data_IF_968326984702
#
_entry.id   IF_968326984702
#
_cell.length_a   1.000
_cell.length_b   1.000
_cell.length_c   1.000
_cell.angle_alpha   90.00
_cell.angle_beta   90.00
_cell.angle_gamma   90.00
#
_symmetry.space_group_name_H-M   'P 1'
#
loop_
_entity.id
_entity.type
_entity.pdbx_description
1 polymer ?
#
# COMPACT_ATOMS: atom_id res chain seq x y z
N UNK A 1 23.65 -7.05 -5.53
CA UNK A 1 24.32 -6.27 -6.52
C UNK A 1 25.64 -6.06 -6.22
N UNK A 2 26.66 -6.64 -6.85
CA UNK A 2 27.72 -6.53 -6.84
C UNK A 2 28.51 -4.71 -6.43
N UNK A 3 29.72 -4.79 -5.89
CA UNK A 3 29.80 -3.26 -5.74
C UNK A 3 30.51 -2.76 -6.94
N UNK A 4 30.71 -3.21 -8.04
CA UNK A 4 31.59 -2.80 -8.91
C UNK A 4 30.25 -1.90 -10.16
N UNK A 5 29.03 -2.77 -9.83
CA UNK A 5 27.62 -2.63 -10.47
C UNK A 5 27.33 -1.33 -9.63
N UNK A 6 27.24 -1.31 -8.34
CA UNK A 6 27.00 0.10 -7.44
C UNK A 6 27.46 1.07 -7.89
N UNK A 7 29.25 1.17 -8.61
CA UNK A 7 29.75 2.31 -8.48
C UNK A 7 29.77 2.95 -10.05
N UNK A 8 29.41 2.07 -10.93
CA UNK A 8 28.66 2.22 -12.32
C UNK A 8 27.97 2.81 -11.97
N UNK A 9 26.81 2.78 -11.54
CA UNK A 9 25.52 3.34 -11.35
C UNK A 9 25.19 5.11 -10.84
N UNK A 10 26.31 5.41 -9.67
CA UNK A 10 27.12 6.00 -9.34
C UNK A 10 27.68 7.11 -10.37
N UNK A 11 28.59 6.66 -11.01
CA UNK A 11 29.12 6.89 -12.38
C UNK A 11 28.01 7.49 -13.46
N UNK A 12 27.28 6.99 -14.11
CA UNK A 12 26.32 7.56 -14.72
C UNK A 12 25.26 7.77 -14.20
N UNK A 13 25.15 8.26 -13.05
CA UNK A 13 24.20 9.31 -12.44
C UNK A 13 24.89 10.78 -12.67
N UNK A 14 26.16 10.81 -12.32
CA UNK A 14 27.00 11.96 -12.28
C UNK A 14 27.06 12.72 -13.57
N UNK A 15 27.45 11.43 -14.81
CA UNK A 15 27.31 12.30 -16.26
C UNK A 15 26.57 12.57 -16.51
N UNK A 16 25.25 11.88 -16.23
CA UNK A 16 23.88 12.69 -16.25
C UNK A 16 23.75 14.03 -15.46
N UNK A 17 24.33 14.27 -14.48
CA UNK A 17 24.37 15.64 -13.58
C UNK A 17 23.27 15.75 -13.07
N UNK A 18 22.42 14.39 -12.66
CA UNK A 18 21.48 14.08 -11.51
C UNK A 18 21.73 14.00 -10.33
N UNK A 19 20.92 14.81 -9.30
CA UNK A 19 20.89 14.06 -7.62
C UNK A 19 20.66 13.13 -7.30
N UNK A 20 20.64 12.41 -6.77
CA UNK A 20 20.03 11.12 -5.88
C UNK A 20 18.53 11.43 -5.51
N UNK A 21 17.83 12.58 -5.69
CA UNK A 21 16.50 12.98 -5.44
C UNK A 21 15.61 12.74 -6.76
N UNK A 22 16.87 13.58 -7.78
CA UNK A 22 16.13 13.50 -9.12
C UNK A 22 16.02 11.91 -9.72
N UNK A 23 16.88 11.22 -9.49
CA UNK A 23 16.84 9.78 -10.06
C UNK A 23 15.90 9.12 -9.45
N UNK A 24 15.45 8.96 -8.51
CA UNK A 24 14.32 8.65 -7.42
C UNK A 24 12.80 8.89 -8.18
N UNK A 25 13.41 10.21 -8.18
CA UNK A 25 11.86 11.01 -8.60
C UNK A 25 11.56 10.58 -10.22
N UNK A 26 12.60 10.26 -11.31
CA UNK A 26 12.09 9.82 -12.57
C UNK A 26 11.60 8.26 -12.68
N UNK A 27 12.43 7.28 -11.71
CA UNK A 27 12.04 6.07 -11.41
C UNK A 27 11.16 5.93 -10.43
N UNK A 28 10.22 6.91 -9.72
CA UNK A 28 9.44 6.73 -8.93
C UNK A 28 9.72 5.58 -7.41
N UNK A 29 10.89 5.91 -7.13
CA UNK A 29 11.29 5.17 -5.88
C UNK A 29 12.02 6.21 -4.96
N UNK A 30 12.14 5.82 -4.00
CA UNK A 30 12.73 6.78 -2.56
C UNK A 30 14.20 7.46 -2.75
N UNK A 31 14.76 8.45 -2.59
CA UNK A 31 15.79 8.80 -2.34
C UNK A 31 16.70 7.67 -1.92
N UNK A 32 16.04 7.00 -0.82
CA UNK A 32 16.84 5.98 -0.24
C UNK A 32 17.13 5.18 -0.66
N UNK A 33 16.45 4.55 -1.39
CA UNK A 33 16.46 3.20 -2.31
C UNK A 33 17.65 3.95 -2.95
N UNK A 34 17.41 5.06 -4.15
CA UNK A 34 19.24 4.81 -4.60
C UNK A 34 20.16 4.81 -3.94
N UNK A 35 20.34 5.29 -3.21
CA UNK A 35 21.32 5.39 -2.08
C UNK A 35 21.91 4.06 -1.29
N UNK A 36 20.84 3.53 -1.32
CA UNK A 36 21.29 1.70 -1.00
C UNK A 36 21.93 1.44 -2.40
N UNK A 37 21.21 1.31 -3.88
CA UNK A 37 21.88 1.02 -4.36
C UNK A 37 23.18 1.62 -5.10
N UNK A 38 23.65 2.20 -4.70
CA UNK A 38 24.63 3.15 -5.16
C UNK A 38 25.45 2.43 -4.10
N UNK A 39 25.33 2.12 -2.82
CA UNK A 39 26.37 1.98 -1.33
C UNK A 39 26.51 -0.03 -1.85
N UNK A 40 25.79 -0.57 -2.83
CA UNK A 40 25.65 -2.42 -2.87
C UNK A 40 24.80 -2.82 -1.51
N UNK A 41 24.33 -1.97 -0.76
CA UNK A 41 23.53 -2.55 0.21
C UNK A 41 22.02 -3.28 0.12
N UNK A 42 21.88 -2.75 -1.38
CA UNK A 42 20.31 -3.51 -2.05
C UNK A 42 20.63 -3.66 -3.66
N UNK A 43 20.33 -4.44 -3.83
CA UNK A 43 19.97 -4.18 -5.59
C UNK A 43 18.75 -3.65 -6.17
N UNK A 44 19.13 -2.79 -7.34
CA UNK A 44 17.61 -2.34 -7.73
C UNK A 44 17.17 -3.62 -8.36
N UNK A 45 15.81 -3.46 -8.78
CA UNK A 45 14.92 -4.39 -8.62
C UNK A 45 15.16 -4.81 -10.07
N UNK A 46 14.67 -5.57 -11.24
CA UNK A 46 14.58 -6.09 -12.62
C UNK A 46 14.15 -4.47 -13.65
N UNK A 47 12.70 -3.98 -13.01
CA UNK A 47 12.51 -2.85 -13.59
C UNK A 47 12.90 -1.66 -13.88
N UNK A 48 13.51 -1.40 -12.76
CA UNK A 48 14.38 -0.11 -12.43
C UNK A 48 15.68 -0.41 -12.61
N UNK A 49 16.35 -1.78 -13.36
CA UNK A 49 17.25 -1.92 -14.09
C UNK A 49 17.14 -1.42 -15.41
N UNK A 50 16.27 -1.67 -15.96
CA UNK A 50 15.54 -1.52 -17.27
C UNK A 50 15.29 -0.37 -17.62
N UNK A 51 15.03 0.79 -16.33
CA UNK A 51 14.39 2.43 -16.10
C UNK A 51 16.09 3.04 -15.98
N UNK A 52 16.83 2.44 -15.71
CA UNK A 52 18.42 3.04 -15.32
C UNK A 52 18.77 2.80 -16.82
N UNK A 53 18.43 2.03 -16.90
CA UNK A 53 19.86 1.91 -18.54
C UNK A 53 19.10 2.63 -20.02
N UNK A 54 17.61 2.77 -19.79
CA UNK A 54 16.69 3.94 -20.31
C UNK A 54 17.01 5.60 -20.68
N UNK A 55 16.92 5.43 -18.50
CA UNK A 55 17.48 6.51 -18.56
C UNK A 55 19.24 7.27 -18.68
N UNK A 56 19.71 6.17 -18.60
CA UNK A 56 21.58 6.37 -18.94
C UNK A 56 21.93 5.88 -20.37
N UNK A 57 20.48 5.96 -21.09
CA UNK A 57 21.03 5.53 -22.80
C UNK A 57 22.23 4.70 -23.18
N UNK A 58 22.32 3.58 -21.96
CA UNK A 58 23.28 2.79 -22.20
C UNK A 58 22.19 1.05 -21.99
N UNK A 59 22.82 -0.21 -22.84
CA UNK A 59 22.46 -1.23 -22.65
C UNK A 59 22.18 -1.73 -21.35
N UNK A 60 21.32 -2.78 -21.20
CA UNK A 60 21.09 -3.56 -19.35
C UNK A 60 22.63 -4.15 -19.33
N UNK A 61 23.10 -4.89 -20.55
CA UNK A 61 24.70 -5.94 -20.28
C UNK A 61 25.63 -4.75 -20.26
N UNK A 62 25.65 -3.93 -20.82
CA UNK A 62 26.70 -2.14 -20.39
C UNK A 62 26.50 -2.01 -18.76
N UNK A 63 25.06 -2.04 -18.37
CA UNK A 63 24.87 -1.21 -16.78
C UNK A 63 25.39 -2.88 -16.05
N UNK A 64 24.95 -3.71 -16.52
CA UNK A 64 25.67 -4.60 -15.11
C UNK A 64 27.00 -5.66 -15.66
N UNK A 65 27.14 -5.88 -16.39
CA UNK A 65 28.75 -6.71 -16.79
C UNK A 65 29.73 -5.58 -17.13
N UNK A 66 29.70 -4.12 -17.06
CA UNK A 66 30.60 -3.16 -17.44
C UNK A 66 31.00 -3.59 -19.24
N UNK A 67 32.01 -2.52 -19.92
CA UNK A 67 32.56 -2.80 -21.41
C UNK A 67 33.38 -4.14 -21.19
N UNK A 68 32.91 -5.11 -21.38
CA UNK A 68 33.41 -6.49 -21.90
C UNK A 68 34.07 -6.26 -23.11
N UNK A 69 34.80 -5.66 -23.50
CA UNK A 69 35.50 -5.51 -24.62
C UNK A 69 35.33 -6.35 -25.74
N UNK A 70 34.27 -6.21 -26.87
CA UNK A 70 33.97 -6.50 -27.86
C UNK A 70 33.30 -5.90 -29.15
N UNK A 71 35.08 -5.41 -29.73
CA UNK A 71 35.32 -4.33 -30.79
C UNK A 71 33.70 -4.70 -32.12
N UNK A 72 32.84 -4.40 -32.22
CA UNK A 72 32.42 -4.09 -33.73
C UNK A 72 31.79 -2.51 -33.81
N UNK A 73 32.23 -1.80 -33.84
CA UNK A 73 32.18 -0.24 -34.86
C UNK A 73 30.90 -0.50 -35.69
N UNK A 74 29.82 0.54 -35.97
CA UNK A 74 29.55 1.54 -36.78
C UNK A 74 28.80 2.57 -35.95
N UNK A 75 28.93 3.91 -36.01
CA UNK A 75 28.30 4.97 -35.51
C UNK A 75 27.53 5.52 -36.35
N UNK A 76 26.72 6.11 -35.90
CA UNK A 76 26.15 7.59 -36.50
C UNK A 76 24.90 7.20 -37.60
N UNK A 77 24.10 8.08 -37.56
CA UNK A 77 23.32 8.85 -37.18
C UNK A 77 22.32 9.47 -37.53
N UNK A 78 21.12 10.21 -36.80
CA UNK A 78 20.06 10.75 -37.07
C UNK A 78 18.32 10.21 -37.41
N UNK A 79 17.55 10.63 -36.28
CA UNK A 79 16.78 11.10 -36.34
C UNK A 79 15.27 10.97 -37.63
N UNK A 80 14.29 11.03 -37.13
CA UNK A 80 12.84 11.47 -37.45
C UNK A 80 11.96 10.58 -38.69
N UNK A 81 10.97 10.09 -38.08
CA UNK A 81 9.64 10.20 -38.46
C UNK A 81 8.93 9.80 -40.34
N UNK A 82 8.59 8.53 -39.90
CA UNK A 82 7.15 8.29 -40.43
C UNK A 82 6.87 6.95 -41.37
N UNK A 83 5.68 6.34 -40.59
CA UNK A 83 4.89 5.32 -41.07
C UNK A 83 5.39 4.39 -42.11
N UNK A 84 4.69 3.31 -42.24
CA UNK A 84 3.69 2.44 -42.98
C UNK A 84 4.40 0.84 -43.71
N UNK A 85 4.31 0.21 -43.47
CA UNK A 85 3.94 -1.00 -43.85
C UNK A 85 5.40 -2.00 -44.87
N UNK A 86 5.26 -3.41 -45.06
CA UNK A 86 5.41 -4.79 -45.45
C UNK A 86 6.51 -4.89 -45.76
N UNK A 87 6.63 -6.17 -45.56
CA UNK A 87 7.59 -6.94 -46.39
C UNK A 87 8.63 -7.05 -47.32
N UNK A 88 9.48 -7.87 -46.72
CA UNK A 88 10.36 -9.13 -47.27
C UNK A 88 11.16 -9.60 -46.94
N UNK A 89 10.77 -11.20 -47.63
CA UNK A 89 11.35 -12.48 -47.01
C UNK A 89 12.47 -13.04 -47.87
N UNK A 90 13.12 -13.82 -46.68
CA UNK A 90 14.16 -15.10 -47.26
C UNK A 90 15.63 -14.73 -48.27
N UNK A 91 16.32 -16.03 -48.70
CA UNK A 91 16.25 -17.40 -48.01
C UNK A 91 17.16 -18.07 -47.70
N UNK A 92 18.01 -19.32 -46.80
CA UNK A 92 18.09 -20.42 -47.45
C UNK A 92 18.61 -21.68 -45.74
N UNK A 93 18.28 -22.72 -46.10
CA UNK A 93 18.39 -23.92 -47.15
C UNK A 93 17.77 -24.82 -45.82
N UNK A 94 16.95 -25.54 -46.46
CA UNK A 94 16.69 -27.90 -45.88
C UNK A 94 16.01 -27.79 -44.80
N UNK A 95 15.49 -28.85 -44.15
CA UNK A 95 14.70 -29.79 -44.80
C UNK A 95 13.71 -29.91 -44.07
N UNK A 96 12.58 -30.98 -44.23
CA UNK A 96 11.54 -31.61 -44.44
C UNK A 96 10.81 -31.74 -42.87
N UNK A 97 10.01 -31.30 -42.74
CA UNK A 97 8.61 -31.88 -41.98
C UNK A 97 8.43 -31.70 -40.54
N UNK A 98 7.89 -30.42 -39.75
CA UNK A 98 7.50 -30.74 -38.48
C UNK A 98 6.23 -29.52 -38.76
N UNK A 99 5.02 -29.82 -38.59
CA UNK A 99 4.24 -28.59 -38.02
C UNK A 99 4.18 -28.10 -36.49
N UNK A 100 4.33 -26.92 -37.20
CA UNK A 100 4.52 -25.92 -36.02
C UNK A 100 3.01 -25.83 -35.41
N UNK A 101 2.66 -26.50 -34.44
CA UNK A 101 1.30 -26.21 -33.47
C UNK A 101 2.07 -24.89 -33.04
N UNK A 102 0.57 -23.54 -33.43
CA UNK A 102 0.98 -22.58 -32.54
C UNK A 102 1.15 -22.12 -31.44
N UNK A 103 2.35 -22.38 -30.88
CA UNK A 103 2.42 -22.03 -29.09
C UNK A 103 1.95 -21.03 -28.57
N UNK A 104 1.38 -21.22 -27.55
CA UNK A 104 0.51 -20.65 -26.31
C UNK A 104 1.29 -18.84 -26.38
N UNK A 105 0.41 -17.94 -26.57
CA UNK A 105 1.15 -16.83 -26.10
C UNK A 105 2.03 -16.52 -24.59
N UNK A 106 3.43 -16.94 -24.75
CA UNK A 106 4.50 -16.75 -23.92
C UNK A 106 4.91 -15.49 -23.74
N UNK A 107 4.91 -14.62 -22.62
CA UNK A 107 5.22 -13.22 -22.69
C UNK A 107 6.59 -13.36 -21.32
N UNK A 108 7.74 -12.96 -21.50
CA UNK A 108 8.68 -12.60 -19.92
C UNK A 108 8.83 -11.22 -20.15
N UNK A 109 8.21 -10.48 -20.25
CA UNK A 109 8.45 -8.77 -19.73
C UNK A 109 7.30 -8.74 -18.49
N UNK A 110 7.67 -8.53 -17.46
CA UNK A 110 7.22 -7.99 -16.18
C UNK A 110 6.88 -9.07 -15.26
N UNK A 111 7.43 -10.79 -15.68
CA UNK A 111 6.81 -11.75 -15.40
C UNK A 111 6.86 -13.12 -16.39
N UNK A 112 6.42 -13.90 -16.03
CA UNK A 112 5.88 -15.22 -17.04
C UNK A 112 4.78 -15.00 -17.22
N UNK A 113 4.27 -14.99 -17.85
CA UNK A 113 2.67 -15.46 -18.92
C UNK A 113 2.60 -16.20 -19.80
N UNK A 114 1.66 -17.40 -19.42
CA UNK A 114 1.02 -18.28 -20.51
C UNK A 114 -0.37 -17.78 -20.45
N UNK A 115 -0.73 -17.51 -21.45
CA UNK A 115 -2.07 -17.65 -21.71
C UNK A 115 -2.60 -18.52 -23.00
N UNK A 116 -2.72 -19.62 -22.35
CA UNK A 116 -3.43 -20.81 -23.31
C UNK A 116 -5.02 -20.40 -24.06
N UNK A 117 -4.40 -21.07 -25.80
CA UNK A 117 -5.56 -20.55 -26.10
C UNK A 117 -7.17 -21.60 -25.92
N UNK A 118 -7.31 -22.42 -24.94
CA UNK A 118 -8.52 -22.78 -24.11
C UNK A 118 -9.15 -21.79 -23.01
N UNK A 119 -8.58 -20.72 -22.55
CA UNK A 119 -8.58 -19.16 -21.80
C UNK A 119 -8.26 -19.47 -20.53
N UNK A 120 -6.83 -20.13 -20.31
CA UNK A 120 -6.42 -20.47 -19.04
C UNK A 120 -5.00 -19.47 -19.25
N UNK A 121 -5.16 -19.02 -17.81
CA UNK A 121 -3.99 -17.70 -17.82
C UNK A 121 -3.24 -17.78 -16.46
N UNK A 122 -2.11 -17.91 -16.37
CA UNK A 122 -0.75 -18.52 -15.24
C UNK A 122 0.26 -17.24 -15.60
N UNK A 123 0.18 -16.33 -14.44
CA UNK A 123 0.77 -15.35 -14.52
C UNK A 123 1.82 -15.79 -13.15
N UNK A 124 3.11 -15.29 -13.64
CA UNK A 124 3.75 -15.63 -12.44
C UNK A 124 5.06 -14.10 -12.21
N UNK A 125 4.79 -13.18 -11.10
CA UNK A 125 5.61 -12.09 -10.60
C UNK A 125 6.30 -11.96 -9.68
N UNK A 126 7.15 -11.86 -9.09
CA UNK A 126 7.61 -11.27 -8.06
C UNK A 126 6.97 -9.98 -7.36
N UNK A 127 6.88 -9.33 -7.84
CA UNK A 127 6.39 -8.10 -7.68
C UNK A 127 4.43 -8.19 -7.60
N UNK A 128 3.62 -9.13 -8.54
CA UNK A 128 2.25 -8.98 -8.24
C UNK A 128 2.25 -10.70 -7.42
N UNK A 129 2.72 -11.45 -7.58
CA UNK A 129 2.40 -13.15 -6.84
C UNK A 129 2.37 -14.09 -8.09
N UNK A 130 1.85 -15.09 -7.88
CA UNK A 130 1.61 -15.88 -8.76
C UNK A 130 0.21 -15.93 -8.62
N UNK A 131 -0.66 -15.59 -10.01
CA UNK A 131 -2.12 -15.73 -10.26
C UNK A 131 -2.84 -17.07 -11.35
N UNK A 132 -3.44 -17.77 -11.10
CA UNK A 132 -3.90 -18.80 -12.19
C UNK A 132 -5.04 -18.19 -12.16
N UNK A 133 -6.19 -18.02 -13.48
CA UNK A 133 -6.94 -18.16 -13.82
C UNK A 133 -7.42 -19.43 -14.52
N UNK A 134 -8.41 -20.39 -14.45
CA UNK A 134 -9.01 -21.60 -15.14
C UNK A 134 -10.32 -20.81 -16.11
N UNK A 135 -10.31 -21.47 -17.14
CA UNK A 135 -11.51 -20.65 -18.05
C UNK A 135 -13.12 -20.88 -17.64
N UNK A 136 -12.93 -22.01 -16.67
CA UNK A 136 -14.40 -22.50 -16.02
C UNK A 136 -14.79 -21.28 -14.66
N UNK A 137 -13.61 -20.14 -14.30
CA UNK A 137 -14.32 -19.18 -13.89
C UNK A 137 -13.45 -19.25 -12.36
N UNK A 138 -12.06 -20.44 -12.16
CA UNK A 138 -11.80 -20.54 -10.74
C UNK A 138 -10.29 -19.27 -10.93
N UNK A 139 -10.31 -19.03 -10.07
CA UNK A 139 -9.02 -17.70 -9.92
C UNK A 139 -7.93 -18.10 -8.25
N UNK A 140 -6.83 -18.33 -8.45
CA UNK A 140 -5.72 -18.61 -7.60
C UNK A 140 -4.93 -17.93 -7.81
N UNK A 141 -5.00 -16.66 -6.35
CA UNK A 141 -3.97 -15.81 -6.46
C UNK A 141 -2.75 -15.98 -5.06
N UNK A 142 -1.38 -16.06 -5.18
CA UNK A 142 -0.88 -16.04 -4.45
C UNK A 142 0.18 -14.74 -4.19
N UNK A 143 0.24 -14.22 -3.18
CA UNK A 143 1.08 -12.66 -3.22
C UNK A 143 1.43 -12.47 -1.75
N UNK A 144 2.08 -11.18 -1.89
CA UNK A 144 2.69 -11.18 -0.03
C UNK A 144 1.50 -10.86 0.98
N UNK A 145 0.34 -10.81 0.33
CA UNK A 145 -0.95 -10.79 1.28
C UNK A 145 -1.77 -11.98 1.52
N UNK A 146 -0.89 -13.23 1.14
CA UNK A 146 -1.68 -14.29 1.58
C UNK A 146 -1.98 -15.79 0.20
N UNK A 147 -2.78 -16.23 0.36
CA UNK A 147 -3.00 -17.64 -0.80
C UNK A 147 -4.57 -17.24 -0.43
N UNK A 148 -5.03 -16.65 -1.59
CA UNK A 148 -6.40 -16.60 -2.41
C UNK A 148 -7.25 -17.73 -3.23
N UNK A 149 -8.23 -18.41 -2.97
CA UNK A 149 -8.67 -19.09 -4.22
C UNK A 149 -10.16 -18.41 -4.26
N UNK A 150 -10.91 -17.98 -5.50
CA UNK A 150 -11.86 -18.07 -5.85
C UNK A 150 -12.81 -19.37 -7.12
N UNK A 151 -13.48 -19.01 -6.74
CA UNK A 151 -14.30 -20.33 -7.36
C UNK A 151 -15.57 -19.84 -7.87
N UNK A 152 -15.85 -19.30 -9.02
CA UNK A 152 -17.11 -18.93 -9.72
C UNK A 152 -17.66 -17.12 -9.21
N UNK A 153 -16.43 -16.72 -8.74
CA UNK A 153 -16.66 -14.90 -8.28
C UNK A 153 -17.01 -15.06 -6.72
N UNK A 154 -17.02 -16.35 -5.87
CA UNK A 154 -16.98 -16.53 -4.90
C UNK A 154 -15.61 -17.03 -4.26
N UNK A 155 -14.87 -16.15 -3.09
CA UNK A 155 -13.96 -16.59 -2.60
C UNK A 155 -13.45 -17.52 -1.55
N UNK A 156 -13.42 -18.64 -2.09
CA UNK A 156 -13.25 -20.12 -0.83
C UNK A 156 -12.64 -20.09 0.24
N UNK A 157 -11.32 -19.92 -0.15
CA UNK A 157 -10.03 -20.36 0.87
C UNK A 157 -9.31 -18.80 0.97
N UNK A 158 -9.29 -18.30 1.79
CA UNK A 158 -8.06 -17.18 1.73
C UNK A 158 -7.14 -17.94 3.03
N UNK A 159 -6.21 -17.64 2.77
CA UNK A 159 -4.67 -17.56 4.02
C UNK A 159 -3.85 -16.38 4.47
N UNK A 160 -3.88 -16.09 5.55
CA UNK A 160 -2.98 -14.97 5.52
C UNK A 160 -1.59 -15.20 5.96
N UNK A 161 -0.82 -14.00 6.19
CA UNK A 161 0.60 -14.01 6.41
C UNK A 161 1.18 -14.75 7.25
N UNK A 162 0.06 -15.12 8.70
CA UNK A 162 0.38 -15.93 9.88
C UNK A 162 0.10 -17.59 9.42
N UNK A 163 -0.21 -18.07 7.86
CA UNK A 163 -0.62 -19.36 7.80
C UNK A 163 -2.07 -19.84 8.34
N UNK A 164 -2.70 -19.20 8.64
CA UNK A 164 -4.33 -19.09 9.24
C UNK A 164 -5.32 -19.34 8.16
N UNK A 165 -6.01 -20.58 7.80
CA UNK A 165 -6.36 -20.74 6.47
C UNK A 165 -7.79 -20.30 6.99
N UNK A 166 -8.71 -19.58 6.09
CA UNK A 166 -10.39 -19.31 6.49
C UNK A 166 -11.33 -19.87 5.35
N UNK A 167 -12.11 -19.99 5.36
CA UNK A 167 -13.21 -20.86 4.27
C UNK A 167 -14.22 -19.69 4.52
N UNK A 168 -15.12 -19.55 3.20
CA UNK A 168 -16.65 -19.24 2.63
C UNK A 168 -17.33 -18.72 4.43
N UNK A 169 -17.68 -19.29 5.08
CA UNK A 169 -18.58 -19.41 5.92
C UNK A 169 -18.10 -18.25 7.07
N UNK A 170 -16.67 -18.44 7.16
CA UNK A 170 -16.30 -16.81 8.27
C UNK A 170 -15.68 -15.86 7.89
N UNK A 171 -16.32 -15.52 6.11
CA UNK A 171 -16.09 -14.39 5.17
C UNK A 171 -17.44 -13.54 5.25
N UNK A 172 -18.19 -13.97 6.19
CA UNK A 172 -19.24 -12.84 6.16
C UNK A 172 -19.00 -11.42 6.91
N UNK A 173 -18.08 -11.74 7.83
CA UNK A 173 -17.92 -10.20 9.01
C UNK A 173 -16.83 -9.88 8.72
N UNK A 174 -15.29 -10.52 8.29
CA UNK A 174 -14.07 -9.84 8.52
C UNK A 174 -13.24 -9.04 7.66
N UNK A 175 -13.53 -9.11 6.24
CA UNK A 175 -13.21 -8.62 5.17
C UNK A 175 -13.99 -6.91 4.29
N UNK A 176 -15.04 -6.85 4.87
CA UNK A 176 -16.24 -6.11 4.30
C UNK A 176 -15.55 -4.76 4.59
N UNK A 177 -15.13 -4.61 6.00
CA UNK A 177 -15.33 -3.28 6.83
C UNK A 177 -14.09 -3.08 7.76
N UNK A 178 -12.89 -2.63 6.91
CA UNK A 178 -12.41 -1.80 7.33
C UNK A 178 -10.58 -1.72 7.86
N UNK A 179 -10.17 -2.30 7.51
CA UNK A 179 -8.40 -2.81 7.69
C UNK A 179 -7.52 -1.82 7.03
N UNK A 180 -7.73 -0.97 6.02
CA UNK A 180 -6.66 0.30 5.66
C UNK A 180 -7.28 1.61 5.86
N UNK A 181 -8.50 1.71 6.42
CA UNK A 181 -9.35 2.77 6.68
C UNK A 181 -8.75 2.89 7.92
N UNK A 182 -8.88 1.66 9.18
CA UNK A 182 -8.15 1.54 10.26
C UNK A 182 -6.97 2.14 10.53
N UNK A 183 -6.06 1.45 9.91
CA UNK A 183 -4.88 2.14 10.12
C UNK A 183 -4.52 3.74 9.72
N UNK A 184 -5.54 4.22 8.75
CA UNK A 184 -5.33 5.59 7.74
C UNK A 184 -6.22 6.45 9.16
N UNK A 185 -7.33 5.62 10.37
CA UNK A 185 -8.09 7.01 10.83
C UNK A 185 -7.07 6.35 12.63
N UNK A 186 -6.75 5.73 12.66
CA UNK A 186 -5.64 5.72 14.27
C UNK A 186 -4.26 6.58 13.73
N UNK A 187 -3.76 6.11 12.15
CA UNK A 187 -2.35 6.84 11.72
C UNK A 187 -2.79 9.10 11.51
N UNK A 188 -4.38 9.17 11.37
CA UNK A 188 -4.46 10.58 11.09
C UNK A 188 -3.86 11.52 12.68
N UNK A 189 -3.28 12.52 12.66
CA UNK A 189 -2.60 12.74 13.63
C UNK A 189 -3.69 13.84 14.50
N UNK A 190 -4.91 13.64 14.71
CA UNK A 190 -5.52 14.48 15.62
C UNK A 190 -5.24 15.03 16.29
N UNK A 191 -4.18 14.70 17.32
CA UNK A 191 -3.60 15.18 18.66
C UNK A 191 -2.63 16.63 17.73
N UNK A 192 -2.38 16.84 16.53
CA UNK A 192 -1.80 18.07 15.59
C UNK A 192 -2.54 19.34 16.08
N UNK A 193 -3.58 18.11 15.31
CA UNK A 193 -4.78 19.37 15.03
C UNK A 193 -5.17 20.07 16.22
N UNK A 194 -6.01 19.22 16.96
CA UNK A 194 -6.67 19.59 18.55
C UNK A 194 -5.17 20.38 19.41
N UNK A 195 -4.10 20.64 19.34
CA UNK A 195 -3.09 21.26 19.73
C UNK A 195 -3.19 23.00 19.07
N UNK A 196 -3.36 22.61 17.72
CA UNK A 196 -3.27 23.75 16.94
C UNK A 196 -4.84 24.63 17.53
N UNK A 197 -5.81 23.96 17.46
CA UNK A 197 -7.03 24.42 17.91
C UNK A 197 -6.94 24.99 19.34
N UNK A 198 -6.72 24.32 20.38
CA UNK A 198 -6.38 24.66 21.88
C UNK A 198 -4.86 25.79 21.89
N UNK A 199 -4.32 25.93 20.78
CA UNK A 199 -3.45 27.16 20.83
C UNK A 199 -4.09 28.56 20.02
N UNK A 200 -5.27 28.37 19.35
CA UNK A 200 -6.00 28.93 18.70
C UNK A 200 -6.62 30.17 18.90
N UNK A 201 -7.85 29.01 20.08
CA UNK A 201 -8.45 28.96 20.80
C UNK A 201 -8.39 30.15 22.14
N UNK A 202 -6.87 29.26 22.76
CA UNK A 202 -6.24 29.81 23.81
C UNK A 202 -5.72 31.18 23.77
N UNK A 203 -5.30 31.93 22.94
CA UNK A 203 -4.90 33.24 22.54
C UNK A 203 -5.59 33.67 21.72
N UNK A 204 -6.72 33.35 21.19
CA UNK A 204 -7.75 33.97 20.58
C UNK A 204 -8.56 35.03 21.99
N UNK A 205 -8.84 34.39 23.25
CA UNK A 205 -9.18 34.82 23.91
C UNK A 205 -10.74 34.66 24.20
N UNK A 206 -11.81 34.18 23.10
CA UNK A 206 -12.93 34.01 22.66
C UNK A 206 -13.97 32.66 23.74
N UNK A 207 -14.61 33.41 24.33
CA UNK A 207 -15.41 32.60 25.21
C UNK A 207 -14.21 32.02 26.03
N UNK A 208 -13.80 32.11 27.08
CA UNK A 208 -13.24 32.49 27.96
C UNK A 208 -11.91 31.41 28.22
N UNK A 209 -11.29 31.56 26.42
CA UNK A 209 -9.80 31.36 26.56
C UNK A 209 -9.13 30.18 26.87
N UNK A 210 -8.16 30.39 27.43
CA UNK A 210 -7.48 29.32 28.21
C UNK A 210 -8.45 28.07 29.16
N UNK A 211 -9.33 28.83 29.52
CA UNK A 211 -10.51 27.74 30.68
C UNK A 211 -10.52 26.86 29.98
N UNK A 212 -11.38 26.99 29.01
CA UNK A 212 -12.16 26.16 28.06
C UNK A 212 -11.31 25.04 27.05
N UNK A 213 -9.80 25.77 26.57
CA UNK A 213 -9.19 25.43 25.69
C UNK A 213 -8.82 23.54 26.33
N UNK A 214 -8.79 23.68 27.47
CA UNK A 214 -7.79 22.12 28.00
C UNK A 214 -8.90 21.02 27.71
N UNK A 215 -10.46 21.67 27.54
CA UNK A 215 -11.58 20.44 26.78
C UNK A 215 -10.94 19.98 25.27
N UNK A 216 -10.37 20.69 24.50
CA UNK A 216 -9.98 19.88 23.47
C UNK A 216 -9.12 19.26 23.83
N UNK A 217 -8.34 19.09 24.39
CA UNK A 217 -6.66 18.17 24.87
C UNK A 217 -7.56 16.75 25.23
N UNK A 218 -9.11 16.74 25.74
CA UNK A 218 -10.01 15.56 26.22
C UNK A 218 -10.67 15.15 24.88
N UNK A 219 -10.68 15.61 24.00
CA UNK A 219 -11.04 15.10 22.62
C UNK A 219 -9.78 14.22 22.08
N UNK A 220 -8.79 14.44 22.23
CA UNK A 220 -7.83 13.50 22.01
C UNK A 220 -7.53 11.77 22.34
N UNK A 221 -8.03 11.21 23.62
CA UNK A 221 -8.07 9.93 23.93
C UNK A 221 -9.72 9.82 23.27
N UNK A 222 -10.85 10.75 23.55
CA UNK A 222 -11.70 10.40 23.08
C UNK A 222 -11.83 10.01 21.62
N UNK A 223 -11.29 10.75 20.66
CA UNK A 223 -11.27 10.41 18.99
C UNK A 223 -10.70 9.23 18.37
N UNK A 224 -9.62 8.64 19.40
CA UNK A 224 -8.85 7.39 18.96
C UNK A 224 -9.72 6.43 20.12
N UNK A 225 -10.42 6.35 20.87
CA UNK A 225 -11.20 5.23 21.49
C UNK A 225 -12.53 5.15 20.64
N UNK A 226 -12.86 5.93 20.18
CA UNK A 226 -14.28 6.17 19.23
C UNK A 226 -14.17 5.69 17.96
N UNK A 227 -12.48 6.15 17.58
CA UNK A 227 -11.93 5.41 16.31
C UNK A 227 -11.86 3.42 16.40
N UNK A 228 -11.55 3.52 17.69
CA UNK A 228 -11.27 2.11 18.16
C UNK A 228 -12.99 0.95 18.09
N UNK A 229 -13.74 1.48 18.66
CA UNK A 229 -14.94 1.52 19.50
C UNK A 229 -15.67 1.09 17.79
N UNK A 230 -15.94 2.13 17.17
CA UNK A 230 -16.31 1.70 15.71
C UNK A 230 -16.29 1.10 14.75
N UNK A 231 -14.74 0.50 14.92
CA UNK A 231 -14.13 -0.48 13.91
C UNK A 231 -14.15 -1.77 14.73
N UNK A 232 -13.96 -2.27 15.73
CA UNK A 232 -14.27 -3.34 15.87
C UNK A 232 -15.67 -3.66 16.98
N UNK A 233 -16.19 -3.07 16.09
CA UNK A 233 -18.19 -3.00 16.43
C UNK A 233 -18.43 -3.25 17.71
N UNK A 234 -17.46 -2.75 18.80
CA UNK A 234 -17.76 -2.93 20.34
C UNK A 234 -17.59 -1.54 21.02
N UNK A 235 -18.66 -1.59 21.78
CA UNK A 235 -19.04 0.00 22.02
C UNK A 235 -18.07 -0.06 23.70
N UNK A 236 -17.89 -1.34 24.31
CA UNK A 236 -16.86 -1.24 25.49
C UNK A 236 -15.63 -1.18 25.05
N UNK A 237 -15.41 -0.70 23.84
CA UNK A 237 -13.72 0.32 23.80
C UNK A 237 -14.06 1.87 24.06
N UNK A 238 -15.11 2.27 23.73
CA UNK A 238 -15.34 3.49 24.07
C UNK A 238 -15.05 4.58 25.49
N UNK A 239 -14.12 5.43 25.00
CA UNK A 239 -13.39 5.69 26.64
C UNK A 239 -14.31 7.21 26.78
N UNK A 240 -15.85 6.29 27.64
CA UNK A 240 -17.19 7.21 28.01
C UNK A 240 -16.76 7.54 29.40
N UNK A 241 -16.06 7.52 30.04
CA UNK A 241 -15.47 8.39 31.26
C UNK A 241 -14.66 9.90 30.92
N UNK A 242 -14.26 9.85 29.90
CA UNK A 242 -13.65 11.47 29.08
C UNK A 242 -14.28 11.70 28.74
N UNK A 243 -15.69 11.20 27.90
CA UNK A 243 -16.90 11.82 27.57
C UNK A 243 -17.36 12.52 28.69
N UNK A 244 -17.71 11.83 29.78
CA UNK A 244 -18.71 12.11 31.45
C UNK A 244 -17.90 13.55 32.11
N UNK A 245 -16.39 13.24 32.13
CA UNK A 245 -15.58 14.43 32.24
C UNK A 245 -15.92 15.56 31.41
N UNK A 246 -16.25 15.38 30.10
CA UNK A 246 -16.12 16.86 29.21
C UNK A 246 -17.60 17.28 29.44
N UNK A 247 -18.47 16.39 29.96
CA UNK A 247 -20.07 16.85 30.04
C UNK A 247 -19.74 17.76 30.84
N UNK A 248 -19.25 17.08 32.09
CA UNK A 248 -19.36 17.74 33.33
C UNK A 248 -18.56 19.00 33.49
N UNK A 249 -17.52 19.01 32.94
CA UNK A 249 -16.84 20.54 32.72
C UNK A 249 -17.65 21.69 32.02
N UNK A 250 -18.21 20.79 30.99
CA UNK A 250 -19.00 21.97 30.09
C UNK A 250 -20.59 22.32 31.04
N UNK A 251 -21.10 21.59 31.69
CA UNK A 251 -22.55 21.94 32.48
C UNK A 251 -22.08 22.31 33.50
N UNK A 252 -20.59 22.27 34.45
CA UNK A 252 -20.09 23.36 35.14
C UNK A 252 -19.85 24.54 34.69
N UNK A 253 -19.50 24.98 33.62
CA UNK A 253 -19.24 26.07 33.25
C UNK A 253 -20.21 27.05 32.52
N UNK A 254 -21.58 26.33 31.74
CA UNK A 254 -22.56 27.19 31.22
C UNK A 254 -23.48 27.01 32.61
N UNK A 255 -23.31 26.78 33.69
CA UNK A 255 -23.75 26.68 35.21
C UNK A 255 -25.80 25.87 34.54
N UNK A 256 -25.68 24.90 33.75
CA UNK A 256 -26.57 24.15 33.31
C UNK A 256 -27.16 23.20 34.15
N UNK A 257 -28.47 23.73 34.55
CA UNK A 257 -29.08 23.03 35.38
C UNK A 257 -28.15 22.61 36.78
N UNK A 258 -27.66 23.72 37.26
CA UNK A 258 -27.63 23.75 39.00
C UNK A 258 -25.57 23.42 38.78
N UNK A 259 -25.16 23.73 37.65
CA UNK A 259 -23.79 23.28 37.35
C UNK A 259 -22.86 22.28 38.16
N UNK A 260 -21.44 23.05 38.68
CA UNK A 260 -21.20 21.78 39.40
C UNK A 260 -21.80 21.21 40.15
N UNK A 261 -23.22 21.19 40.61
CA UNK A 261 -23.54 20.66 41.60
C UNK A 261 -24.28 19.63 41.41
N UNK A 262 -24.85 19.20 39.92
CA UNK A 262 -26.03 18.51 39.57
C UNK A 262 -24.97 18.06 38.35
N UNK A 263 -24.16 18.30 38.17
CA UNK A 263 -23.31 17.61 37.27
C UNK A 263 -22.21 16.13 37.14
N UNK A 264 -22.65 15.78 38.98
CA UNK A 264 -21.58 14.78 39.16
C UNK A 264 -22.74 13.31 38.70
N UNK A 265 -23.93 13.73 38.94
CA UNK A 265 -25.07 12.77 38.34
C UNK A 265 -24.22 12.00 36.72
N UNK A 266 -23.39 13.04 35.99
CA UNK A 266 -23.25 12.41 34.75
C UNK A 266 -22.29 11.77 35.24
N UNK A 267 -21.52 11.23 36.12
CA UNK A 267 -20.69 9.81 35.98
C UNK A 267 -21.33 8.66 36.74
N UNK A 268 -22.32 8.93 37.37
CA UNK A 268 -23.53 7.77 36.80
C UNK A 268 -24.00 7.37 35.97
N UNK A 269 -23.69 7.38 34.92
CA UNK A 269 -24.09 6.95 33.71
C UNK A 269 -22.93 6.12 33.58
N UNK A 270 -21.60 6.38 34.01
CA UNK A 270 -20.23 5.44 33.50
C UNK A 270 -20.72 4.21 33.92
N UNK A 271 -21.07 3.58 35.30
CA UNK A 271 -21.61 2.02 35.56
C UNK A 271 -22.67 1.55 34.42
N UNK A 272 -23.98 2.52 33.66
CA UNK A 272 -25.05 1.81 33.26
C UNK A 272 -24.38 2.01 31.93
N UNK A 273 -23.39 2.43 31.14
CA UNK A 273 -23.00 2.72 29.81
C UNK A 273 -22.51 1.20 29.78
N UNK A 274 -21.09 0.58 30.67
CA UNK A 274 -20.55 -0.51 30.49
C UNK A 274 -21.28 -1.62 30.98
N UNK A 275 -22.65 -1.36 32.08
CA UNK A 275 -23.55 -2.54 31.93
C UNK A 275 -24.58 -2.98 30.83
N UNK A 276 -25.19 -1.84 30.42
CA UNK A 276 -25.44 -1.95 29.02
C UNK A 276 -24.97 -2.85 27.66
N UNK A 277 -23.50 -1.98 27.48
CA UNK A 277 -22.81 -2.75 26.40
C UNK A 277 -22.49 -4.37 26.88
N UNK A 278 -22.07 -4.78 28.05
CA UNK A 278 -21.84 -6.12 28.53
C UNK A 278 -23.21 -6.86 28.50
N UNK A 279 -24.48 -6.40 28.53
CA UNK A 279 -25.82 -7.01 28.21
C UNK A 279 -25.97 -7.02 26.64
N UNK A 280 -25.24 -6.47 25.96
CA UNK A 280 -25.43 -6.67 24.17
C UNK A 280 -24.57 -7.59 23.93
N UNK A 281 -23.03 -7.62 24.94
CA UNK A 281 -22.28 -8.55 24.52
C UNK A 281 -22.65 -10.34 24.67
N UNK A 282 -23.06 -10.34 25.40
CA UNK A 282 -23.43 -11.61 26.02
C UNK A 282 -25.22 -11.88 25.49
N UNK A 283 -25.67 -11.24 24.57
CA UNK A 283 -26.83 -11.82 23.81
C UNK A 283 -26.38 -12.33 21.94
N UNK A 284 -25.55 -11.88 21.80
CA UNK A 284 -24.62 -12.28 20.41
C UNK A 284 -24.08 -12.94 20.56
N UNK A 285 -23.56 -13.95 21.78
CA UNK A 285 -22.79 -14.85 21.91
C UNK A 285 -23.69 -16.10 22.22
#
# INVERSE_FOLDING_TARGET
MDIETANRLLQYRKKHNLSQEELANKIGVSRQAVSKWERAEASPDTDNLILLAEIYGVSLDELLKGESNNSSKSEAEQETVSEESADNTHPHTGDEGTEYIKADKVSFKNGIHVDAKNGDKVHISFADGIHVQDKDGTKVDIGKDGVFVNENGKQRVYTDKDGHIMHDADMTDEMFAGGKHKKFWNSFPFFAIALVVFLWWGFSGFCFGWALSWIVLLTIPLYYSLVDAIYKRKADHFAFPVLAAMAYILMGYFNIFGGWTVGWVVFLTIPLYYWICSFFKNKNN
#
